data_IF_008013673395
#
_entry.id   IF_008013673395
#
_cell.length_a   1.000
_cell.length_b   1.000
_cell.length_c   1.000
_cell.angle_alpha   90.00
_cell.angle_beta   90.00
_cell.angle_gamma   90.00
#
_symmetry.space_group_name_H-M   'P 1'
#
loop_
_entity.id
_entity.type
_entity.pdbx_description
1 polymer ?
#
# COMPACT_ATOMS: atom_id res chain seq x y z
N UNK A 1 51.29 10.44 74.59
CA UNK A 1 51.64 9.06 73.44
C UNK A 1 51.04 9.71 71.87
N UNK A 2 51.65 9.19 70.94
CA UNK A 2 51.31 10.26 69.21
C UNK A 2 50.34 8.97 68.85
N UNK A 3 49.51 9.25 68.42
CA UNK A 3 48.73 8.10 68.03
C UNK A 3 48.99 8.41 66.27
N UNK A 4 49.25 7.15 66.36
CA UNK A 4 49.79 6.59 64.75
C UNK A 4 49.21 7.40 63.90
N UNK A 5 49.16 7.61 62.95
CA UNK A 5 48.66 8.24 61.84
C UNK A 5 49.17 7.82 60.58
N UNK A 6 49.27 6.74 60.21
CA UNK A 6 50.21 6.02 59.45
C UNK A 6 48.96 5.37 57.86
N UNK A 7 49.98 5.65 56.87
CA UNK A 7 48.71 5.07 55.74
C UNK A 7 48.66 3.38 55.91
N UNK A 8 47.57 2.95 55.96
CA UNK A 8 47.33 0.99 56.11
C UNK A 8 47.90 0.76 54.80
N UNK A 9 48.30 0.59 53.81
CA UNK A 9 48.93 0.12 53.00
C UNK A 9 50.58 -0.08 53.12
N UNK A 10 51.35 1.55 53.14
CA UNK A 10 52.24 1.57 53.51
C UNK A 10 53.47 1.91 54.26
N UNK A 11 52.51 1.92 55.93
CA UNK A 11 52.93 2.16 57.00
C UNK A 11 53.51 3.74 57.05
N UNK A 12 53.18 4.20 55.92
CA UNK A 12 54.19 5.92 55.82
C UNK A 12 53.35 6.86 56.67
N UNK A 13 54.36 7.76 57.21
CA UNK A 13 53.32 8.87 57.94
C UNK A 13 52.46 9.57 57.31
N UNK A 14 51.77 10.09 57.33
CA UNK A 14 50.41 10.86 56.95
C UNK A 14 50.13 12.24 57.11
N UNK A 15 51.12 12.58 58.73
CA UNK A 15 51.42 13.73 59.41
C UNK A 15 51.78 14.75 58.23
N UNK A 16 50.57 15.92 58.00
CA UNK A 16 50.94 17.16 56.97
C UNK A 16 51.15 16.41 55.86
N UNK A 17 50.57 15.38 54.93
CA UNK A 17 50.70 14.91 54.19
C UNK A 17 48.90 14.56 52.97
N UNK A 18 48.34 14.82 52.32
CA UNK A 18 47.53 14.52 51.49
C UNK A 18 47.13 12.82 51.94
N UNK A 19 45.77 12.39 52.60
CA UNK A 19 45.26 11.61 52.21
C UNK A 19 43.67 11.41 52.44
N UNK A 20 43.91 9.89 51.99
CA UNK A 20 42.35 9.13 51.26
C UNK A 20 41.54 8.47 52.19
N UNK A 21 40.49 8.50 53.07
CA UNK A 21 39.86 7.66 53.79
C UNK A 21 39.12 7.07 52.97
N UNK A 22 39.13 5.58 53.01
CA UNK A 22 38.28 4.59 52.33
C UNK A 22 37.88 3.71 53.79
N UNK A 23 36.87 3.05 53.92
CA UNK A 23 35.94 2.35 54.94
C UNK A 23 36.62 2.56 56.30
N UNK A 24 37.12 3.83 56.60
CA UNK A 24 37.31 4.46 58.21
C UNK A 24 38.67 4.21 57.60
N UNK A 25 39.86 3.83 56.95
CA UNK A 25 41.07 3.52 57.06
C UNK A 25 41.62 4.72 55.83
N UNK A 26 43.03 5.15 56.86
CA UNK A 26 43.72 5.97 55.68
C UNK A 26 44.65 5.37 54.77
N UNK A 27 44.65 6.46 53.74
CA UNK A 27 45.53 5.45 52.62
C UNK A 27 46.44 6.59 52.29
N UNK A 28 47.63 6.54 52.01
CA UNK A 28 48.33 8.09 51.04
C UNK A 28 47.94 7.97 49.57
N UNK A 29 47.64 9.14 48.81
CA UNK A 29 47.24 9.74 47.72
C UNK A 29 48.12 8.74 46.90
N UNK A 30 49.30 8.13 46.89
CA UNK A 30 49.55 7.25 45.76
C UNK A 30 49.49 5.63 46.23
N UNK A 31 48.79 5.23 47.01
CA UNK A 31 48.74 3.95 47.55
C UNK A 31 47.03 3.50 47.82
N UNK A 32 46.42 4.84 47.71
CA UNK A 32 45.15 5.06 47.11
C UNK A 32 44.72 5.03 45.97
N UNK A 33 45.34 5.68 44.81
CA UNK A 33 45.33 5.72 43.42
C UNK A 33 45.95 4.09 42.66
N UNK A 34 47.13 3.74 43.08
CA UNK A 34 47.36 2.22 43.06
C UNK A 34 46.90 1.13 43.11
N UNK A 35 45.69 1.11 44.14
CA UNK A 35 45.34 0.29 44.74
C UNK A 35 43.31 -0.12 44.17
N UNK A 36 43.01 1.62 43.51
CA UNK A 36 41.68 1.66 43.72
C UNK A 36 41.32 2.93 42.17
N UNK A 37 42.21 3.68 41.83
CA UNK A 37 42.14 4.25 40.50
C UNK A 37 41.53 3.54 39.22
N UNK A 38 40.61 3.94 38.61
CA UNK A 38 40.46 3.51 37.53
C UNK A 38 40.97 4.12 36.22
N UNK A 39 41.96 3.25 35.33
CA UNK A 39 42.53 3.31 34.10
C UNK A 39 41.61 3.90 33.17
N UNK A 40 42.15 4.98 32.80
CA UNK A 40 41.58 5.93 31.45
C UNK A 40 41.63 4.76 29.94
N UNK A 41 41.03 4.81 29.89
CA UNK A 41 40.56 4.03 28.64
C UNK A 41 41.23 4.59 27.15
N UNK A 42 41.17 6.19 27.04
CA UNK A 42 41.79 6.70 26.33
C UNK A 42 43.24 6.70 26.32
N UNK A 43 43.99 7.20 27.43
CA UNK A 43 45.28 7.46 27.16
C UNK A 43 46.21 6.32 28.69
N UNK A 44 45.52 5.24 28.79
CA UNK A 44 46.32 4.22 29.61
C UNK A 44 46.62 4.88 30.88
N UNK A 45 46.03 5.99 31.38
CA UNK A 45 46.92 6.74 32.78
C UNK A 45 45.72 6.55 34.16
N UNK A 46 45.95 6.24 35.29
CA UNK A 46 44.95 6.09 35.87
C UNK A 46 44.40 7.32 36.58
N UNK A 47 43.16 7.54 36.74
CA UNK A 47 42.50 8.80 36.93
C UNK A 47 42.66 8.63 38.50
N UNK A 48 43.84 9.97 38.66
CA UNK A 48 43.51 10.25 40.33
C UNK A 48 42.20 10.60 40.96
N UNK A 49 42.49 10.98 42.01
CA UNK A 49 41.05 10.95 43.24
C UNK A 49 41.06 12.53 42.91
N UNK A 50 41.58 13.09 42.61
CA UNK A 50 41.19 14.53 42.57
C UNK A 50 40.71 14.92 40.87
N UNK A 51 40.33 14.09 39.93
CA UNK A 51 40.23 13.92 38.84
C UNK A 51 38.90 13.83 38.42
N UNK A 52 37.76 14.26 38.20
CA UNK A 52 36.56 13.85 37.70
C UNK A 52 36.53 12.42 36.83
N UNK A 53 36.01 11.49 37.21
CA UNK A 53 35.69 9.99 36.87
C UNK A 53 34.72 9.28 36.00
N UNK A 54 34.65 9.61 34.84
CA UNK A 54 33.67 9.90 33.92
C UNK A 54 33.41 8.10 33.47
N UNK A 55 32.42 7.68 34.08
CA UNK A 55 31.96 6.44 33.86
C UNK A 55 30.82 5.67 32.84
N UNK A 56 30.95 4.91 31.72
CA UNK A 56 30.07 3.72 31.12
C UNK A 56 30.38 2.67 30.71
N UNK A 57 30.05 1.87 30.81
CA UNK A 57 29.50 0.26 30.78
C UNK A 57 31.12 -0.35 31.15
N UNK A 58 31.22 0.39 32.56
CA UNK A 58 32.58 -0.41 33.32
C UNK A 58 33.83 0.39 32.72
N UNK A 59 33.59 1.17 32.16
CA UNK A 59 34.99 1.36 31.29
C UNK A 59 34.87 3.21 31.82
N UNK A 60 36.02 3.67 31.86
CA UNK A 60 36.49 5.16 32.43
C UNK A 60 37.53 5.63 31.67
N UNK A 61 37.16 7.36 31.91
CA UNK A 61 37.46 8.43 31.28
C UNK A 61 38.15 9.47 32.07
N UNK A 62 39.13 9.88 31.67
CA UNK A 62 39.41 11.57 32.30
C UNK A 62 38.52 12.82 31.51
N UNK A 63 37.80 13.37 32.06
CA UNK A 63 36.92 14.48 31.19
C UNK A 63 37.79 15.04 30.36
N UNK A 64 39.10 15.18 30.21
CA UNK A 64 39.81 15.87 29.08
C UNK A 64 39.38 14.71 27.86
N UNK A 65 39.75 13.39 28.69
CA UNK A 65 39.57 12.10 27.40
C UNK A 65 38.51 11.72 26.94
N UNK A 66 37.08 12.26 27.29
CA UNK A 66 36.49 11.78 26.80
C UNK A 66 35.72 12.66 25.64
N UNK A 67 35.80 12.10 24.80
CA UNK A 67 35.33 13.29 23.30
C UNK A 67 35.44 11.91 22.17
N UNK A 68 34.44 12.81 21.33
CA UNK A 68 34.00 11.89 20.11
C UNK A 68 35.14 11.53 19.09
N UNK A 69 35.44 10.30 19.02
CA UNK A 69 36.33 9.46 17.72
C UNK A 69 36.88 10.36 16.58
N UNK A 70 35.39 11.20 15.99
CA UNK A 70 35.83 11.28 14.93
C UNK A 70 36.21 13.05 14.91
N UNK A 71 34.73 14.08 15.78
CA UNK A 71 35.24 15.23 15.34
C UNK A 71 36.24 16.09 16.61
N UNK A 72 36.72 15.12 17.63
CA UNK A 72 37.41 15.12 19.09
C UNK A 72 36.44 16.39 20.11
N UNK A 73 34.89 16.63 19.60
CA UNK A 73 34.25 16.98 20.99
C UNK A 73 34.54 16.71 22.10
N UNK A 74 34.06 17.37 23.42
CA UNK A 74 33.85 16.98 24.61
C UNK A 74 32.64 16.59 24.75
N UNK A 75 32.55 15.02 24.34
CA UNK A 75 31.04 14.56 25.18
C UNK A 75 30.40 14.64 26.66
N UNK A 76 31.30 15.31 27.85
CA UNK A 76 30.89 15.38 29.11
C UNK A 76 29.25 15.88 28.96
N UNK A 77 28.37 15.61 29.65
CA UNK A 77 27.02 16.08 29.99
C UNK A 77 26.25 16.17 28.16
N UNK A 78 26.77 15.40 27.40
CA UNK A 78 25.71 15.31 25.98
C UNK A 78 25.70 14.15 25.70
N UNK A 79 24.41 13.71 24.78
CA UNK A 79 24.19 12.61 24.57
C UNK A 79 25.29 11.91 23.41
N UNK A 80 25.96 10.76 23.84
CA UNK A 80 26.64 9.97 22.80
C UNK A 80 26.17 8.29 22.18
N UNK A 81 26.59 8.16 21.53
CA UNK A 81 26.51 6.70 21.03
C UNK A 81 27.86 6.01 21.04
N UNK A 82 27.81 5.08 21.69
CA UNK A 82 28.83 3.64 22.15
C UNK A 82 29.12 2.72 20.97
N UNK A 83 29.33 2.60 19.85
CA UNK A 83 29.23 1.52 18.79
C UNK A 83 31.22 1.16 18.65
N UNK A 84 31.08 -0.15 18.61
CA UNK A 84 32.72 -1.20 18.49
C UNK A 84 33.28 -0.44 19.17
N UNK A 85 33.11 -0.02 20.29
CA UNK A 85 34.55 0.55 21.48
C UNK A 85 34.74 2.06 21.18
N UNK A 86 34.05 2.58 20.45
CA UNK A 86 34.35 4.27 19.90
C UNK A 86 32.86 4.78 20.62
N UNK A 87 33.38 6.20 21.28
CA UNK A 87 32.57 6.96 21.20
C UNK A 87 32.57 8.60 20.18
N UNK A 88 31.13 8.27 19.74
CA UNK A 88 30.58 8.93 18.66
C UNK A 88 29.61 10.29 19.07
N UNK A 89 30.31 11.72 19.23
CA UNK A 89 28.88 12.39 19.33
C UNK A 89 27.79 11.81 18.29
N UNK A 90 26.36 12.77 18.94
CA UNK A 90 25.31 11.94 17.84
C UNK A 90 24.83 12.45 16.21
N UNK A 91 26.07 13.43 16.13
CA UNK A 91 26.14 13.92 14.47
C UNK A 91 27.14 13.51 13.96
N UNK A 92 28.30 12.84 14.50
CA UNK A 92 29.32 12.21 14.02
C UNK A 92 28.74 10.56 13.39
N UNK A 93 27.83 10.13 14.45
CA UNK A 93 26.86 8.97 14.36
C UNK A 93 26.03 9.37 13.54
N UNK A 94 25.15 10.22 12.92
CA UNK A 94 24.11 10.63 12.00
C UNK A 94 24.58 10.51 10.72
N UNK A 95 26.04 10.67 11.11
CA UNK A 95 26.68 11.36 9.25
C UNK A 95 27.02 9.92 8.75
N UNK A 96 27.64 8.85 9.88
CA UNK A 96 28.29 7.44 9.45
C UNK A 96 27.30 6.95 9.16
N UNK A 97 26.06 6.46 9.59
CA UNK A 97 25.08 5.47 10.17
C UNK A 97 23.83 5.83 9.54
N UNK A 98 23.22 6.95 9.24
CA UNK A 98 21.91 7.67 9.26
C UNK A 98 21.45 8.05 7.45
N UNK A 99 20.75 6.99 7.46
CA UNK A 99 19.63 7.12 5.82
C UNK A 99 19.67 8.75 6.10
N UNK A 100 19.69 9.66 5.05
CA UNK A 100 19.47 10.63 4.43
C UNK A 100 18.20 10.73 4.28
N UNK A 101 17.23 11.88 4.89
CA UNK A 101 15.39 12.12 3.94
C UNK A 101 15.54 12.32 2.24
N UNK A 102 14.97 12.15 1.49
CA UNK A 102 14.98 12.25 0.36
C UNK A 102 14.32 13.91 0.38
N UNK A 103 13.72 14.36 1.21
CA UNK A 103 12.62 15.33 1.17
C UNK A 103 13.34 16.69 1.64
N UNK A 104 14.10 16.67 2.91
CA UNK A 104 14.14 17.88 3.86
C UNK A 104 15.81 17.22 3.98
N UNK A 105 16.36 16.38 3.46
CA UNK A 105 17.93 16.07 3.37
C UNK A 105 18.56 15.94 4.66
N UNK A 106 17.65 16.25 5.32
CA UNK A 106 18.02 16.15 6.96
C UNK A 106 18.61 14.23 7.24
N UNK A 107 19.68 13.95 8.31
CA UNK A 107 19.59 12.46 8.79
C UNK A 107 18.46 12.29 9.58
N UNK A 108 17.97 11.13 9.35
CA UNK A 108 17.05 10.28 9.90
C UNK A 108 17.87 9.04 10.87
N UNK A 109 17.71 9.79 12.42
CA UNK A 109 17.80 8.97 13.41
C UNK A 109 17.82 7.80 13.32
N UNK A 110 19.17 6.95 13.95
CA UNK A 110 18.78 5.58 13.80
C UNK A 110 18.34 5.33 14.88
N UNK A 111 17.04 3.75 14.86
CA UNK A 111 16.30 3.34 15.58
C UNK A 111 15.08 4.36 15.18
N UNK A 112 14.86 5.30 14.48
CA UNK A 112 13.33 5.78 14.07
C UNK A 112 12.70 4.82 13.14
N UNK A 113 11.28 5.21 13.31
CA UNK A 113 10.59 4.90 11.89
C UNK A 113 10.82 5.53 10.92
N UNK A 114 11.27 5.20 9.98
CA UNK A 114 11.39 5.58 8.19
C UNK A 114 10.42 4.92 7.42
N UNK A 115 10.43 5.94 6.58
CA UNK A 115 10.21 5.41 5.22
C UNK A 115 10.60 4.85 4.09
N UNK A 116 10.70 3.67 3.27
CA UNK A 116 11.71 3.49 2.70
C UNK A 116 10.73 3.31 0.99
N UNK A 117 11.25 3.20 -0.05
CA UNK A 117 10.87 2.71 -1.28
C UNK A 117 11.62 3.10 -2.11
N UNK A 118 11.81 2.35 -3.63
CA UNK A 118 12.89 2.96 -4.24
C UNK A 118 14.28 2.84 -3.75
N UNK A 119 14.79 2.56 -2.68
CA UNK A 119 16.07 2.99 -1.85
C UNK A 119 15.98 4.33 -1.84
N UNK A 120 15.03 5.20 -1.75
CA UNK A 120 15.00 6.31 -1.23
C UNK A 120 14.15 6.29 0.38
N UNK A 121 14.82 7.45 1.56
CA UNK A 121 14.09 7.34 2.33
C UNK A 121 13.83 8.09 3.04
N UNK A 122 12.84 8.75 4.01
CA UNK A 122 11.98 9.70 4.43
C UNK A 122 11.52 9.56 5.91
N UNK A 123 11.73 10.88 6.64
CA UNK A 123 10.88 11.15 7.92
C UNK A 123 9.60 10.32 8.07
N UNK A 124 8.89 9.85 8.72
CA UNK A 124 7.43 9.89 8.81
C UNK A 124 6.67 10.88 8.17
N UNK A 125 7.13 12.02 8.80
CA UNK A 125 6.49 13.08 8.84
C UNK A 125 7.11 13.92 7.29
N UNK A 126 7.70 13.49 6.38
CA UNK A 126 8.28 14.23 5.54
C UNK A 126 7.79 13.33 4.25
N UNK A 127 7.41 11.53 4.27
CA UNK A 127 6.57 11.19 3.47
C UNK A 127 5.31 11.62 3.39
N UNK A 128 4.98 12.80 2.93
CA UNK A 128 3.63 13.19 2.25
C UNK A 128 2.70 12.75 1.30
N UNK A 129 1.58 13.61 0.76
CA UNK A 129 1.00 13.06 -0.22
C UNK A 129 1.19 14.60 -0.71
N UNK A 130 1.95 14.54 -2.09
CA UNK A 130 2.04 15.69 -2.75
C UNK A 130 0.74 16.85 -3.37
N UNK A 131 -0.42 16.20 -3.26
CA UNK A 131 -1.32 16.75 -3.52
C UNK A 131 -2.21 17.38 -2.39
N UNK A 132 -2.17 16.62 -1.37
CA UNK A 132 -2.74 17.40 0.37
C UNK A 132 -1.82 17.51 1.56
N UNK A 133 -0.74 17.52 1.23
CA UNK A 133 0.38 17.47 2.17
C UNK A 133 0.24 16.74 3.29
N UNK A 134 -0.38 15.72 3.25
CA UNK A 134 -0.89 14.69 4.42
C UNK A 134 0.36 13.86 4.57
N UNK A 135 0.77 13.18 5.92
CA UNK A 135 1.67 12.08 6.02
C UNK A 135 1.16 10.79 5.41
N UNK A 136 1.29 10.33 4.52
CA UNK A 136 0.61 8.65 3.88
C UNK A 136 0.94 7.71 4.87
N UNK A 137 2.10 7.82 5.73
CA UNK A 137 2.43 6.62 6.53
C UNK A 137 2.53 5.42 6.12
N UNK A 138 1.82 4.55 6.66
CA UNK A 138 2.26 3.08 6.38
C UNK A 138 0.29 2.56 5.06
N UNK A 139 -0.12 3.82 4.93
CA UNK A 139 -1.06 3.57 3.96
C UNK A 139 -0.79 3.27 3.08
N UNK A 140 -1.26 2.28 1.94
CA UNK A 140 -1.13 2.53 0.36
C UNK A 140 -0.81 3.87 -0.33
N UNK A 141 -0.18 3.82 -1.36
CA UNK A 141 0.51 5.23 -1.68
C UNK A 141 0.52 5.05 -3.26
N UNK A 142 0.56 5.76 -4.19
CA UNK A 142 0.71 5.81 -5.85
C UNK A 142 2.29 6.63 -6.25
N UNK A 143 3.09 6.32 -6.48
CA UNK A 143 4.39 7.31 -6.77
C UNK A 143 3.83 7.87 -8.41
N UNK A 144 4.62 8.78 -8.54
CA UNK A 144 4.22 9.35 -10.44
C UNK A 144 5.10 10.42 -10.50
N UNK A 145 5.91 10.63 -11.16
CA UNK A 145 6.70 11.56 -12.08
C UNK A 145 7.45 12.41 -10.58
N UNK A 146 8.46 11.19 -9.73
CA UNK A 146 9.00 10.91 -8.67
C UNK A 146 8.24 11.42 -7.34
N UNK A 147 7.44 11.90 -7.40
CA UNK A 147 6.32 12.46 -6.29
C UNK A 147 5.28 11.27 -6.25
N UNK A 148 5.02 11.43 -4.53
CA UNK A 148 3.94 10.44 -4.15
C UNK A 148 2.64 11.01 -3.57
N UNK A 149 1.68 9.94 -3.86
CA UNK A 149 0.21 10.30 -4.22
C UNK A 149 0.04 9.21 -3.11
N UNK A 150 -0.91 10.12 -1.92
CA UNK A 150 -2.41 8.93 -1.57
C UNK A 150 -3.07 8.54 -2.73
N UNK A 151 -3.79 7.15 -2.55
CA UNK A 151 -4.74 7.10 -3.16
C UNK A 151 -5.79 7.68 -3.63
N UNK A 152 -6.59 8.37 -2.55
CA UNK A 152 -7.67 9.11 -3.02
C UNK A 152 -7.85 10.44 -4.07
N UNK A 153 -6.43 10.94 -3.41
CA UNK A 153 -5.55 12.07 -4.23
C UNK A 153 -5.36 11.90 -5.56
N UNK A 154 -5.01 10.82 -5.60
CA UNK A 154 -4.40 10.12 -6.95
C UNK A 154 -5.63 9.91 -7.76
N UNK A 155 -6.81 9.42 -7.32
CA UNK A 155 -7.59 8.88 -8.06
C UNK A 155 -8.64 9.70 -8.48
N UNK A 156 -8.78 10.94 -7.38
CA UNK A 156 -9.33 12.20 -7.79
C UNK A 156 -8.77 12.85 -9.23
N UNK A 157 -7.74 12.93 -9.00
CA UNK A 157 -6.92 13.51 -10.28
C UNK A 157 -7.01 12.71 -11.44
N UNK A 158 -6.71 11.62 -11.48
CA UNK A 158 -6.29 10.22 -12.51
C UNK A 158 -7.10 9.32 -12.96
N UNK A 159 -7.96 9.34 -12.26
CA UNK A 159 -9.23 8.24 -11.98
C UNK A 159 -10.16 8.69 -13.32
N UNK A 160 -10.48 7.29 -14.47
CA UNK A 160 -11.42 7.35 -15.20
C UNK A 160 -12.75 8.13 -14.86
N UNK A 161 -13.32 8.80 -15.86
CA UNK A 161 -14.74 9.20 -14.91
C UNK A 161 -15.62 8.23 -15.44
N UNK A 162 -17.19 7.86 -15.29
CA UNK A 162 -17.47 7.15 -15.39
C UNK A 162 -18.63 8.03 -16.24
N UNK A 163 -19.34 7.86 -17.71
CA UNK A 163 -19.65 8.54 -18.52
C UNK A 163 -21.37 8.83 -17.81
N UNK A 164 -21.69 7.77 -17.47
CA UNK A 164 -23.25 8.10 -16.96
C UNK A 164 -23.23 8.78 -15.24
N UNK A 165 -22.85 8.62 -14.68
CA UNK A 165 -22.61 9.33 -13.38
C UNK A 165 -21.81 10.56 -12.94
N UNK A 166 -20.57 10.46 -13.80
CA UNK A 166 -19.58 11.15 -13.72
C UNK A 166 -18.81 11.42 -12.38
N UNK A 167 -19.22 10.49 -11.82
CA UNK A 167 -17.94 9.82 -10.74
C UNK A 167 -17.04 9.36 -10.87
N UNK A 168 -15.68 8.89 -10.56
CA UNK A 168 -14.02 8.16 -10.59
C UNK A 168 -14.70 7.28 -10.35
N UNK A 169 -13.97 6.21 -11.47
CA UNK A 169 -13.80 4.63 -11.40
C UNK A 169 -12.37 4.19 -10.64
N UNK A 170 -12.55 3.73 -9.29
CA UNK A 170 -11.86 3.64 -8.45
C UNK A 170 -11.26 2.19 -8.32
N UNK A 171 -12.15 1.00 -8.57
CA UNK A 171 -11.79 0.25 -8.33
C UNK A 171 -12.65 -0.87 -9.46
N UNK A 172 -12.40 -1.23 -10.81
CA UNK A 172 -13.05 -2.22 -11.70
C UNK A 172 -13.82 -1.63 -12.30
N UNK A 173 -13.67 -1.20 -13.58
CA UNK A 173 -14.37 -0.13 -14.48
C UNK A 173 -14.70 -1.64 -15.53
N UNK A 174 -15.79 -1.15 -16.66
CA UNK A 174 -15.90 -1.38 -18.41
C UNK A 174 -15.42 -0.27 -18.91
N UNK A 175 -14.87 -1.01 -20.01
CA UNK A 175 -14.70 -0.03 -21.30
C UNK A 175 -15.65 -0.25 -22.34
N UNK A 176 -16.64 0.38 -22.66
CA UNK A 176 -17.90 0.28 -24.04
C UNK A 176 -17.52 1.19 -24.87
N UNK A 177 -16.88 0.96 -26.14
CA UNK A 177 -17.23 2.31 -27.12
C UNK A 177 -15.85 2.99 -26.70
N UNK A 178 -15.17 3.00 -26.36
CA UNK A 178 -13.91 3.59 -25.93
C UNK A 178 -14.24 4.43 -24.59
N UNK A 179 -15.00 4.25 -23.95
CA UNK A 179 -16.11 5.15 -23.05
C UNK A 179 -15.78 4.12 -21.76
N UNK A 180 -15.50 4.80 -20.64
CA UNK A 180 -15.38 4.01 -19.59
C UNK A 180 -16.57 4.33 -18.27
N UNK A 181 -17.33 3.44 -17.84
CA UNK A 181 -18.62 3.08 -17.12
C UNK A 181 -18.11 2.14 -16.02
N UNK A 182 -18.77 2.40 -14.34
CA UNK A 182 -18.72 1.53 -13.57
C UNK A 182 -19.58 0.46 -14.09
N UNK A 183 -19.18 -0.78 -13.45
CA UNK A 183 -19.79 -2.08 -13.71
C UNK A 183 -21.71 -1.95 -13.71
N UNK A 184 -22.16 -0.90 -12.81
CA UNK A 184 -23.62 -0.97 -11.95
C UNK A 184 -24.34 0.46 -12.93
N UNK A 185 -23.23 1.17 -13.40
CA UNK A 185 -23.74 1.93 -14.42
C UNK A 185 -24.01 1.56 -15.88
N UNK A 186 -23.28 0.66 -16.43
CA UNK A 186 -23.30 -0.03 -17.52
C UNK A 186 -24.25 -0.76 -17.78
N UNK A 187 -25.76 -0.75 -17.83
CA UNK A 187 -26.76 -1.22 -17.18
C UNK A 187 -27.76 -1.26 -19.04
N UNK A 188 -28.65 -2.27 -19.16
CA UNK A 188 -29.84 -2.13 -20.12
C UNK A 188 -30.80 -1.16 -20.09
N UNK A 189 -30.63 -0.50 -21.17
CA UNK A 189 -31.54 0.92 -21.25
C UNK A 189 -32.80 -0.02 -21.27
N UNK A 190 -33.36 -0.89 -21.93
CA UNK A 190 -34.76 -1.43 -20.89
C UNK A 190 -35.20 -1.63 -19.36
N UNK A 191 -34.45 -2.66 -18.96
CA UNK A 191 -34.61 -3.23 -17.44
C UNK A 191 -33.77 -2.48 -16.36
N UNK A 192 -32.56 -1.98 -16.70
CA UNK A 192 -31.57 -1.00 -15.80
C UNK A 192 -30.99 -2.21 -15.04
N UNK A 193 -31.16 -3.71 -15.34
CA UNK A 193 -30.05 -4.72 -15.08
C UNK A 193 -28.64 -4.58 -15.89
N UNK A 194 -27.61 -4.29 -15.12
CA UNK A 194 -25.96 -4.73 -15.16
C UNK A 194 -25.63 -5.63 -16.35
N UNK A 195 -25.21 -4.88 -17.74
CA UNK A 195 -24.51 -5.54 -18.86
C UNK A 195 -23.43 -6.36 -18.67
N UNK A 196 -22.35 -5.49 -17.26
CA UNK A 196 -20.95 -6.25 -17.28
C UNK A 196 -20.77 -7.75 -17.35
N UNK A 197 -20.32 -8.64 -17.50
CA UNK A 197 -19.92 -9.70 -17.85
C UNK A 197 -21.10 -10.21 -18.75
N UNK A 198 -22.44 -10.43 -19.03
CA UNK A 198 -23.30 -10.89 -19.69
C UNK A 198 -22.77 -10.42 -21.17
N UNK A 199 -24.25 -11.34 -21.97
CA UNK A 199 -24.08 -10.81 -23.03
C UNK A 199 -25.12 -10.18 -23.44
N UNK A 200 -24.81 -9.00 -24.46
CA UNK A 200 -25.39 -7.72 -24.49
C UNK A 200 -25.94 -7.63 -26.35
N UNK A 201 -26.50 -6.86 -26.63
CA UNK A 201 -26.53 -6.12 -28.31
C UNK A 201 -26.83 -4.39 -27.98
N UNK A 202 -26.17 -3.61 -28.98
CA UNK A 202 -27.01 -2.37 -28.87
C UNK A 202 -27.33 -1.64 -30.36
N UNK A 203 -28.52 -0.94 -30.17
CA UNK A 203 -28.90 -0.45 -31.14
C UNK A 203 -29.30 1.21 -31.00
N UNK A 204 -29.33 1.94 -31.91
CA UNK A 204 -28.99 3.28 -31.97
C UNK A 204 -28.45 4.32 -30.79
N UNK A 205 -27.64 3.79 -30.76
CA UNK A 205 -26.83 3.97 -29.27
C UNK A 205 -26.66 3.33 -27.47
N UNK A 206 -28.29 2.85 -27.85
CA UNK A 206 -28.73 2.12 -27.02
C UNK A 206 -28.14 1.16 -26.44
N UNK A 207 -27.62 0.46 -25.58
CA UNK A 207 -27.72 -1.07 -24.74
C UNK A 207 -28.35 -1.83 -24.12
N UNK A 208 -28.47 -2.93 -24.42
CA UNK A 208 -29.78 -3.74 -24.15
C UNK A 208 -29.50 -5.22 -24.22
N UNK A 209 -29.85 -6.01 -23.11
CA UNK A 209 -29.61 -7.20 -22.59
C UNK A 209 -30.47 -7.95 -24.17
N UNK A 210 -29.75 -9.30 -23.93
CA UNK A 210 -30.21 -10.55 -25.19
C UNK A 210 -32.26 -10.35 -25.46
N UNK A 211 -32.42 -10.67 -23.80
CA UNK A 211 -33.73 -10.26 -23.70
C UNK A 211 -34.88 -9.31 -24.03
N UNK A 212 -34.38 -7.88 -23.60
CA UNK A 212 -34.98 -7.00 -23.78
C UNK A 212 -35.16 -6.86 -25.39
N UNK A 213 -33.52 -7.02 -25.77
CA UNK A 213 -33.38 -6.46 -27.36
C UNK A 213 -34.66 -7.65 -27.99
N UNK A 214 -34.87 -8.49 -27.76
CA UNK A 214 -35.63 -9.74 -28.58
C UNK A 214 -37.24 -9.28 -28.01
N UNK A 215 -37.29 -8.98 -27.19
CA UNK A 215 -38.99 -8.67 -26.39
C UNK A 215 -39.42 -7.03 -26.92
N UNK A 216 -38.48 -6.22 -27.44
CA UNK A 216 -38.30 -4.65 -28.06
C UNK A 216 -38.74 -5.04 -29.92
N UNK A 217 -37.44 -5.89 -29.85
CA UNK A 217 -37.27 -5.69 -31.68
C UNK A 217 -37.10 -6.73 -32.18
N UNK A 218 -37.11 -7.73 -31.46
CA UNK A 218 -37.27 -9.56 -32.32
C UNK A 218 -38.54 -9.27 -33.10
N UNK A 219 -38.44 -10.06 -34.36
CA UNK A 219 -40.03 -10.48 -35.16
C UNK A 219 -40.47 -11.53 -33.93
N UNK A 220 -41.82 -11.63 -33.83
CA UNK A 220 -43.10 -12.67 -33.57
C UNK A 220 -43.44 -13.63 -34.28
N UNK A 221 -43.32 -14.76 -34.27
CA UNK A 221 -43.83 -16.31 -34.41
C UNK A 221 -45.21 -16.25 -34.52
N UNK A 222 -45.88 -16.21 -35.92
CA UNK A 222 -46.55 -16.09 -36.44
C UNK A 222 -47.94 -17.39 -35.81
N UNK A 223 -47.32 -18.25 -35.29
CA UNK A 223 -47.44 -19.63 -35.17
C UNK A 223 -47.94 -19.61 -33.58
N UNK A 224 -47.08 -18.88 -32.35
CA UNK A 224 -47.30 -18.77 -30.97
C UNK A 224 -46.91 -17.25 -30.20
N UNK A 225 -46.92 -16.07 -31.30
CA UNK A 225 -46.54 -14.99 -30.87
C UNK A 225 -45.32 -14.82 -29.96
N UNK A 226 -44.60 -16.03 -29.86
CA UNK A 226 -43.20 -15.06 -28.90
C UNK A 226 -41.89 -14.99 -29.93
N UNK A 227 -40.95 -14.23 -29.68
CA UNK A 227 -40.16 -13.38 -30.53
C UNK A 227 -38.80 -14.67 -30.65
N UNK A 228 -39.01 -14.77 -32.19
CA UNK A 228 -37.58 -15.10 -32.62
C UNK A 228 -36.32 -14.17 -32.50
N UNK A 229 -36.22 -15.46 -31.52
CA UNK A 229 -34.57 -14.91 -31.26
C UNK A 229 -33.81 -15.26 -32.04
N UNK A 230 -32.98 -15.02 -32.88
CA UNK A 230 -31.82 -14.94 -33.90
C UNK A 230 -31.08 -14.63 -33.51
N UNK A 231 -30.53 -14.79 -32.28
CA UNK A 231 -29.33 -15.04 -31.51
C UNK A 231 -29.00 -16.74 -31.36
N UNK A 232 -28.17 -16.86 -32.19
CA UNK A 232 -27.04 -17.95 -32.33
C UNK A 232 -27.63 -18.83 -33.29
N UNK A 233 -27.61 -18.30 -34.41
CA UNK A 233 -27.67 -18.72 -36.29
C UNK A 233 -29.09 -19.88 -36.34
N UNK A 234 -30.33 -19.71 -35.43
CA UNK A 234 -31.77 -20.74 -35.34
C UNK A 234 -32.19 -20.11 -36.16
N UNK A 235 -32.27 -21.04 -36.93
CA UNK A 235 -33.12 -21.09 -38.41
C UNK A 235 -34.65 -21.29 -38.57
N UNK A 236 -35.27 -20.48 -38.77
CA UNK A 236 -36.63 -20.08 -38.54
C UNK A 236 -37.17 -19.93 -40.14
N UNK A 237 -38.69 -20.46 -40.31
CA UNK A 237 -39.15 -20.53 -41.47
C UNK A 237 -39.76 -18.92 -41.67
N UNK A 238 -39.66 -18.61 -43.09
CA UNK A 238 -40.39 -17.25 -43.68
C UNK A 238 -41.19 -17.65 -44.66
N UNK A 239 -42.23 -17.15 -44.84
CA UNK A 239 -42.91 -16.84 -45.52
C UNK A 239 -44.01 -15.70 -46.07
N UNK A 240 -43.78 -15.14 -46.77
CA UNK A 240 -44.68 -13.81 -46.83
C UNK A 240 -43.36 -12.84 -46.35
N UNK A 241 -44.80 -12.19 -45.32
CA UNK A 241 -44.59 -11.23 -43.91
C UNK A 241 -44.03 -11.47 -42.54
N UNK A 242 -44.40 -13.02 -42.65
CA UNK A 242 -44.99 -13.86 -41.38
C UNK A 242 -43.56 -14.63 -41.42
N UNK A 243 -43.30 -14.98 -40.08
CA UNK A 243 -42.18 -16.44 -39.67
C UNK A 243 -42.39 -16.70 -38.32
N UNK A 244 -41.94 -18.14 -38.76
CA UNK A 244 -42.43 -18.61 -37.49
C UNK A 244 -40.83 -19.99 -36.92
N UNK A 245 -40.99 -20.13 -35.99
CA UNK A 245 -40.01 -20.78 -35.40
C UNK A 245 -40.20 -22.25 -35.90
N UNK A 246 -39.14 -23.03 -36.27
CA UNK A 246 -39.54 -24.22 -37.27
C UNK A 246 -40.72 -25.36 -36.56
N UNK A 247 -40.61 -25.50 -35.13
CA UNK A 247 -41.48 -26.28 -34.60
C UNK A 247 -42.92 -25.83 -34.41
N UNK A 248 -42.90 -24.44 -34.82
CA UNK A 248 -44.31 -23.76 -34.41
C UNK A 248 -44.58 -23.63 -36.34
N UNK A 249 -44.19 -23.94 -37.14
CA UNK A 249 -44.67 -24.23 -38.90
C UNK A 249 -45.45 -25.67 -39.35
N UNK A 250 -45.99 -26.02 -38.53
CA UNK A 250 -47.41 -26.76 -38.23
C UNK A 250 -48.75 -26.30 -39.06
N UNK A 251 -49.29 -28.06 -39.54
CA UNK A 251 -50.88 -27.43 -40.39
C UNK A 251 -51.88 -27.28 -38.96
N UNK A 252 -52.76 -26.59 -39.12
CA UNK A 252 -53.38 -25.70 -38.52
C UNK A 252 -54.60 -26.89 -37.97
N UNK A 253 -55.17 -27.32 -39.00
CA UNK A 253 -55.84 -28.68 -38.42
C UNK A 253 -55.48 -30.35 -37.80
N UNK A 254 -54.53 -30.75 -38.25
CA UNK A 254 -53.27 -31.42 -38.12
C UNK A 254 -52.61 -31.20 -36.84
N UNK A 255 -51.60 -30.40 -37.06
CA UNK A 255 -50.52 -29.88 -36.25
C UNK A 255 -49.40 -30.90 -36.85
N UNK A 256 -49.62 -31.33 -38.01
CA UNK A 256 -47.92 -32.16 -38.87
C UNK A 256 -47.81 -30.77 -39.05
N UNK A 257 -46.16 -31.05 -38.84
CA UNK A 257 -44.94 -29.89 -38.99
C UNK A 257 -45.36 -30.01 -40.49
N UNK A 258 -44.84 -28.77 -41.08
CA UNK A 258 -44.66 -28.78 -42.89
C UNK A 258 -43.57 -28.20 -43.00
N UNK A 259 -42.08 -28.43 -42.62
CA UNK A 259 -40.88 -27.80 -42.67
C UNK A 259 -40.39 -28.65 -43.59
N UNK A 260 -40.16 -28.10 -44.89
CA UNK A 260 -39.77 -28.77 -46.00
C UNK A 260 -40.80 -29.67 -46.71
N UNK A 261 -42.10 -29.36 -46.63
CA UNK A 261 -42.80 -29.67 -47.25
C UNK A 261 -43.68 -28.89 -47.85
N UNK A 262 -44.60 -29.31 -49.23
CA UNK A 262 -45.66 -28.04 -49.90
C UNK A 262 -47.19 -28.10 -48.51
N UNK A 263 -47.22 -26.68 -49.14
CA UNK A 263 -48.06 -26.32 -47.63
C UNK A 263 -49.46 -25.55 -48.55
N UNK A 264 -50.73 -25.08 -47.93
CA UNK A 264 -51.27 -24.01 -48.88
C UNK A 264 -51.97 -23.16 -47.69
N UNK A 265 -51.96 -21.58 -48.11
CA UNK A 265 -52.35 -20.97 -47.28
C UNK A 265 -53.71 -20.40 -47.14
N UNK A 266 -54.92 -20.56 -46.11
CA UNK A 266 -56.07 -20.00 -46.11
C UNK A 266 -55.96 -18.53 -45.01
N UNK A 267 -56.08 -17.48 -45.90
CA UNK A 267 -56.21 -16.13 -44.30
C UNK A 267 -54.83 -16.37 -43.72
N UNK A 268 -54.92 -16.65 -42.14
CA UNK A 268 -54.09 -16.63 -41.61
C UNK A 268 -53.40 -17.93 -40.90
N UNK A 269 -54.03 -18.98 -41.71
CA UNK A 269 -53.61 -20.38 -41.56
C UNK A 269 -52.69 -20.94 -42.21
N UNK A 270 -52.49 -21.80 -42.08
CA UNK A 270 -51.42 -22.46 -43.20
C UNK A 270 -51.72 -24.27 -42.67
N UNK A 271 -51.98 -24.68 -44.05
CA UNK A 271 -52.65 -26.05 -43.90
C UNK A 271 -51.75 -27.25 -44.73
N UNK A 272 -51.77 -28.37 -44.11
CA UNK A 272 -50.94 -29.32 -45.05
C UNK A 272 -52.07 -29.62 -46.65
N UNK A 273 -51.57 -30.18 -47.74
CA UNK A 273 -52.33 -30.22 -49.05
C UNK A 273 -53.36 -31.32 -48.68
N UNK A 274 -53.17 -32.85 -47.61
CA UNK A 274 -54.57 -33.07 -47.22
C UNK A 274 -55.76 -32.38 -46.44
N UNK A 275 -55.26 -31.42 -45.49
CA UNK A 275 -56.19 -30.58 -45.01
C UNK A 275 -56.57 -29.51 -45.56
N UNK A 276 -56.14 -28.93 -46.43
CA UNK A 276 -56.21 -28.15 -47.56
C UNK A 276 -57.02 -28.57 -49.11
N UNK A 277 -57.69 -29.71 -49.15
CA UNK A 277 -58.28 -30.54 -50.30
C UNK A 277 -59.52 -29.84 -50.64
N UNK A 278 -60.45 -29.27 -49.53
CA UNK A 278 -61.85 -28.44 -49.72
C UNK A 278 -61.46 -26.96 -49.57
N UNK A 279 -60.40 -26.46 -49.97
CA UNK A 279 -60.41 -24.77 -49.75
C UNK A 279 -60.01 -24.38 -51.74
#
# INVERSE_FOLDING_TARGET
MTERFDCHHCEDSLFGRKYVLREEQPYCVACFEALFASTCEECGKLIGCDCKDLSYKDRHWHEACFHCSRCRGSLVDKPFAAKEDQLLCTDCYSQEYSSRCQECKKSIMPGTRKMEYKGSSWHETCFICHRCQQPIGTKSFIPKDSENFCVPCYERQYALQCVQCKKPITTGGVTYREQPWHRECFVCTACKKPLSGQRFTSRDEFAYCLGCFCDLYAKKCAGCANPISGLGGTKYISFEERQWHNDCFNCKKCSLSLVGRGFLTERDDILCPDCGKDI
#
